data_IF_116684923733
#
_entry.id   IF_116684923733
#
_cell.length_a   1.000
_cell.length_b   1.000
_cell.length_c   1.000
_cell.angle_alpha   90.00
_cell.angle_beta   90.00
_cell.angle_gamma   90.00
#
_symmetry.space_group_name_H-M   'P 1'
#
loop_
_entity.id
_entity.type
_entity.pdbx_description
1 polymer ?
#
# COMPACT_ATOMS: atom_id res chain seq x y z
N UNK A 1 10.57 9.53 -34.62
CA UNK A 1 11.75 10.06 -34.60
C UNK A 1 11.99 10.95 -35.13
N UNK A 2 11.00 12.08 -35.16
CA UNK A 2 11.26 13.54 -36.01
C UNK A 2 10.92 15.02 -34.90
N UNK A 3 11.88 15.91 -35.24
CA UNK A 3 11.27 17.38 -34.62
C UNK A 3 11.58 17.89 -33.24
N UNK A 4 13.19 16.91 -32.55
CA UNK A 4 13.64 17.89 -31.17
C UNK A 4 14.38 19.47 -31.39
N UNK A 5 14.75 19.19 -33.03
CA UNK A 5 15.92 19.91 -33.42
C UNK A 5 15.12 21.56 -33.70
N UNK A 6 14.07 21.58 -34.24
CA UNK A 6 13.64 23.07 -34.30
C UNK A 6 13.35 23.81 -33.38
N UNK A 7 12.78 23.10 -31.97
CA UNK A 7 12.75 24.15 -31.13
C UNK A 7 13.66 24.34 -30.39
N UNK A 8 15.07 24.12 -30.99
CA UNK A 8 15.98 24.17 -29.75
C UNK A 8 16.58 25.65 -30.51
N UNK A 9 16.91 25.79 -31.61
CA UNK A 9 17.25 27.43 -32.23
C UNK A 9 16.68 28.64 -31.53
N UNK A 10 14.96 28.32 -31.13
CA UNK A 10 14.46 29.61 -30.80
C UNK A 10 14.54 30.20 -29.75
N UNK A 11 14.90 29.31 -28.51
CA UNK A 11 15.03 29.67 -27.05
C UNK A 11 16.22 29.87 -26.77
N UNK A 12 17.43 30.12 -27.58
CA UNK A 12 19.06 30.22 -27.04
C UNK A 12 19.58 31.52 -27.55
N UNK A 13 18.49 32.65 -28.61
CA UNK A 13 18.65 33.63 -29.18
C UNK A 13 19.36 34.15 -27.85
N UNK A 14 20.59 34.61 -28.23
CA UNK A 14 21.24 35.27 -27.19
C UNK A 14 21.91 35.23 -25.46
N UNK A 15 22.01 33.42 -25.45
CA UNK A 15 23.47 33.33 -24.21
C UNK A 15 24.44 33.72 -24.66
N UNK A 16 25.17 35.21 -24.03
CA UNK A 16 27.01 35.62 -24.56
C UNK A 16 27.74 34.85 -23.56
N UNK A 17 27.05 33.94 -22.82
CA UNK A 17 28.20 32.76 -21.76
C UNK A 17 28.30 31.19 -22.31
N UNK A 18 29.07 30.46 -22.13
CA UNK A 18 29.93 29.72 -22.67
C UNK A 18 29.28 28.30 -21.53
N UNK A 19 28.02 28.70 -20.78
CA UNK A 19 27.41 27.64 -19.78
C UNK A 19 26.25 26.60 -20.46
N UNK A 20 26.37 26.03 -21.67
CA UNK A 20 24.93 25.34 -22.45
C UNK A 20 24.48 24.46 -20.90
N UNK A 21 22.97 24.67 -20.94
CA UNK A 21 22.42 24.10 -19.66
C UNK A 21 21.76 23.18 -20.77
N UNK A 22 21.37 21.83 -20.92
CA UNK A 22 20.71 21.14 -21.32
C UNK A 22 19.52 21.23 -20.36
N UNK A 23 18.42 21.62 -21.16
CA UNK A 23 16.82 21.28 -20.34
C UNK A 23 16.73 20.48 -21.08
N UNK A 24 16.66 19.43 -20.45
CA UNK A 24 15.34 17.93 -20.94
C UNK A 24 13.97 18.30 -20.33
N UNK A 25 13.03 18.92 -21.34
CA UNK A 25 11.75 19.21 -21.14
C UNK A 25 10.86 17.86 -21.65
N UNK A 26 10.56 17.31 -20.32
CA UNK A 26 9.18 16.17 -20.93
C UNK A 26 7.84 16.50 -21.26
N UNK A 27 7.26 16.29 -22.22
CA UNK A 27 5.73 16.33 -22.39
C UNK A 27 4.84 14.93 -22.66
N UNK A 28 3.69 15.42 -22.10
CA UNK A 28 2.61 14.42 -22.50
C UNK A 28 2.54 13.89 -23.73
N UNK A 29 1.41 13.15 -23.90
CA UNK A 29 1.11 12.69 -24.95
C UNK A 29 0.31 13.95 -26.14
N UNK A 30 0.34 14.73 -25.40
CA UNK A 30 -0.65 16.00 -25.44
C UNK A 30 -0.08 17.46 -25.66
N UNK A 31 1.34 17.26 -25.70
CA UNK A 31 2.79 18.18 -25.93
C UNK A 31 2.71 18.98 -24.59
N UNK A 32 2.15 18.81 -23.37
CA UNK A 32 1.99 19.58 -22.11
C UNK A 32 3.28 19.33 -21.50
N UNK A 33 4.00 20.39 -20.81
CA UNK A 33 5.24 19.98 -19.89
C UNK A 33 5.25 19.16 -18.97
N UNK A 34 5.83 18.34 -18.60
CA UNK A 34 5.58 17.58 -17.21
C UNK A 34 6.36 18.04 -16.17
N UNK A 35 7.30 18.25 -16.80
CA UNK A 35 8.36 19.13 -16.08
C UNK A 35 8.97 20.58 -15.72
N UNK A 36 8.71 21.93 -15.31
CA UNK A 36 9.37 22.78 -15.67
C UNK A 36 9.95 23.20 -14.26
N UNK A 37 11.98 22.60 -14.47
CA UNK A 37 13.00 22.85 -13.02
C UNK A 37 12.25 22.25 -12.10
N UNK A 38 13.45 21.50 -11.83
CA UNK A 38 13.71 20.72 -10.25
C UNK A 38 12.85 19.90 -9.52
N UNK A 39 11.82 19.62 -9.61
CA UNK A 39 10.83 18.76 -9.35
C UNK A 39 11.30 17.50 -9.84
N UNK A 40 11.84 16.34 -9.02
CA UNK A 40 11.50 15.01 -9.86
C UNK A 40 10.13 14.53 -10.08
N UNK A 41 10.07 14.04 -11.03
CA UNK A 41 9.06 13.14 -11.82
C UNK A 41 8.23 12.74 -10.62
N UNK A 42 8.89 11.95 -9.64
CA UNK A 42 8.08 11.43 -8.41
C UNK A 42 6.74 12.55 -7.82
N UNK A 43 7.72 13.76 -7.10
CA UNK A 43 6.99 14.76 -6.79
C UNK A 43 5.78 15.08 -7.93
N UNK A 44 5.76 15.08 -9.11
CA UNK A 44 4.93 15.76 -10.31
C UNK A 44 3.59 14.49 -10.17
N UNK A 45 4.28 13.44 -9.96
CA UNK A 45 3.38 12.16 -9.78
C UNK A 45 2.45 12.37 -8.63
N UNK A 46 2.90 12.43 -7.12
CA UNK A 46 2.51 12.30 -6.13
C UNK A 46 1.53 14.20 -5.64
N UNK A 47 1.91 14.87 -6.32
CA UNK A 47 1.17 16.18 -6.58
C UNK A 47 -0.41 16.07 -7.56
N UNK A 48 -0.23 14.64 -8.32
CA UNK A 48 -1.45 14.75 -9.18
C UNK A 48 -1.37 15.43 -10.50
N UNK A 49 0.17 15.93 -10.86
CA UNK A 49 0.27 16.90 -11.62
C UNK A 49 0.59 15.80 -13.40
N UNK A 50 0.26 14.46 -13.12
CA UNK A 50 1.02 13.69 -14.13
C UNK A 50 -0.61 13.05 -14.73
N UNK A 51 -1.29 13.28 -15.34
CA UNK A 51 -2.77 12.57 -15.45
C UNK A 51 -2.33 11.11 -15.83
N UNK A 52 -3.53 10.30 -15.52
CA UNK A 52 -3.06 8.73 -15.66
C UNK A 52 -1.97 8.05 -14.36
N UNK A 53 -1.44 8.84 -13.66
CA UNK A 53 -0.35 8.18 -12.81
C UNK A 53 -0.80 8.51 -11.41
N UNK A 54 -0.61 7.77 -10.33
CA UNK A 54 -0.35 7.73 -8.80
C UNK A 54 0.32 7.02 -8.14
N UNK A 55 0.98 7.82 -7.32
CA UNK A 55 1.02 6.98 -6.19
C UNK A 55 0.82 6.41 -4.39
N UNK A 56 1.25 4.91 -4.79
CA UNK A 56 0.71 4.33 -3.36
C UNK A 56 1.96 3.63 -2.53
N UNK A 57 1.76 4.25 -1.34
CA UNK A 57 2.46 4.10 -0.12
C UNK A 57 2.05 3.16 1.10
N UNK A 58 2.62 1.87 1.00
CA UNK A 58 1.64 0.85 1.85
C UNK A 58 2.84 0.35 2.92
N UNK A 59 2.72 0.45 3.90
CA UNK A 59 3.38 -0.05 5.12
C UNK A 59 2.09 -1.09 6.39
N UNK A 60 3.09 -2.07 6.97
CA UNK A 60 2.36 -2.93 7.62
C UNK A 60 3.44 -3.06 8.76
N UNK A 61 2.54 -3.67 10.26
CA UNK A 61 3.30 -4.63 11.25
C UNK A 61 3.01 -5.30 12.18
N UNK A 62 3.74 -6.24 12.36
CA UNK A 62 3.14 -7.39 13.11
C UNK A 62 3.95 -7.34 14.62
N UNK A 63 2.95 -6.69 15.06
CA UNK A 63 3.73 -6.30 16.84
C UNK A 63 4.72 -7.19 17.20
N UNK A 64 4.30 -8.73 17.00
CA UNK A 64 4.95 -9.65 18.18
C UNK A 64 4.94 -11.03 17.12
N UNK A 65 5.32 -11.46 15.93
CA UNK A 65 5.30 -12.11 15.27
C UNK A 65 6.29 -13.37 15.95
N UNK A 66 5.50 -14.65 16.29
CA UNK A 66 5.73 -15.82 17.04
C UNK A 66 7.24 -16.37 16.50
N UNK A 67 8.23 -16.80 17.27
CA UNK A 67 9.25 -17.36 16.81
C UNK A 67 8.80 -18.59 15.80
N UNK A 68 9.52 -18.98 14.58
CA UNK A 68 9.34 -20.06 13.64
C UNK A 68 7.74 -20.20 13.57
N UNK A 69 6.63 -18.64 13.23
CA UNK A 69 6.06 -18.58 12.51
C UNK A 69 5.84 -18.14 11.55
N UNK A 70 5.51 -18.00 10.65
CA UNK A 70 5.42 -16.99 9.14
C UNK A 70 4.23 -16.64 8.78
N UNK A 71 3.51 -15.21 8.34
CA UNK A 71 2.59 -14.83 8.26
C UNK A 71 2.70 -13.47 7.44
N UNK A 72 1.57 -12.65 6.70
CA UNK A 72 1.41 -11.34 6.15
C UNK A 72 2.42 -10.41 7.28
N UNK A 73 2.84 -9.41 6.88
CA UNK A 73 3.12 -8.37 7.70
C UNK A 73 1.99 -6.96 8.03
N UNK A 74 0.82 -7.45 8.62
CA UNK A 74 -0.19 -6.60 8.75
C UNK A 74 -0.44 -6.94 10.63
N UNK A 75 -1.24 -5.88 11.35
CA UNK A 75 -1.40 -5.52 12.82
C UNK A 75 -2.55 -6.54 13.17
N UNK A 76 -2.92 -7.37 12.38
CA UNK A 76 -4.36 -8.25 13.02
C UNK A 76 -3.73 -9.64 14.00
N UNK A 77 -2.69 -10.39 13.73
CA UNK A 77 -2.05 -11.31 13.65
C UNK A 77 -0.58 -11.68 13.36
N UNK A 78 0.02 -12.84 13.52
CA UNK A 78 1.27 -13.43 12.66
C UNK A 78 0.63 -14.65 11.70
N UNK A 79 -0.38 -14.84 11.38
CA UNK A 79 -1.04 -15.73 10.27
C UNK A 79 -0.99 -14.79 8.81
N UNK A 80 -1.21 -15.57 7.78
CA UNK A 80 -1.79 -15.36 6.90
C UNK A 80 -2.85 -14.24 6.63
N UNK A 81 -3.08 -13.65 5.50
CA UNK A 81 -4.14 -12.70 5.16
C UNK A 81 -4.76 -13.63 5.06
N UNK A 82 -6.52 -12.99 5.30
CA UNK A 82 -7.35 -14.15 4.38
C UNK A 82 -7.49 -13.80 3.31
N UNK A 83 -6.64 -14.21 2.37
CA UNK A 83 -6.98 -13.71 1.15
C UNK A 83 -8.59 -14.55 0.16
N UNK A 84 -8.67 -16.04 0.53
CA UNK A 84 -10.24 -16.29 0.25
C UNK A 84 -11.01 -16.18 0.66
N UNK A 85 -11.05 -15.02 2.12
CA UNK A 85 -12.11 -14.72 2.55
C UNK A 85 -13.23 -13.90 2.07
N UNK A 86 -12.21 -13.39 0.24
CA UNK A 86 -13.27 -12.77 -0.52
C UNK A 86 -13.46 -13.46 -1.95
N UNK A 87 -13.24 -14.96 -2.06
CA UNK A 87 -13.72 -15.58 -2.84
C UNK A 87 -15.08 -15.60 -3.18
N UNK A 88 -15.82 -15.11 -2.25
CA UNK A 88 -17.24 -14.43 -3.26
C UNK A 88 -17.12 -13.12 -2.53
N UNK A 89 -17.20 -11.47 -2.84
CA UNK A 89 -17.66 -10.03 -2.53
C UNK A 89 -18.74 -10.34 -1.25
N UNK A 90 -18.05 -9.21 -0.42
CA UNK A 90 -19.28 -9.43 0.79
C UNK A 90 -18.74 -8.05 1.23
N UNK A 91 -19.95 -7.60 1.60
CA UNK A 91 -19.92 -6.21 3.13
C UNK A 91 -19.10 -6.37 4.41
N UNK A 92 -18.74 -5.49 4.51
CA UNK A 92 -18.29 -5.14 5.86
C UNK A 92 -19.15 -4.74 6.91
N UNK A 93 -18.34 -5.49 8.50
CA UNK A 93 -18.92 -5.16 9.39
C UNK A 93 -18.09 -4.65 10.03
N UNK A 94 -18.12 -3.41 11.84
CA UNK A 94 -17.17 -3.11 12.10
C UNK A 94 -17.43 -3.68 13.57
N UNK A 95 -16.85 -4.32 14.44
CA UNK A 95 -16.99 -4.31 16.34
C UNK A 95 -15.84 -3.01 16.76
N UNK A 96 -16.33 -2.93 17.87
CA UNK A 96 -14.94 -1.87 18.57
C UNK A 96 -14.98 -2.61 20.03
N UNK A 97 -13.97 -3.14 19.88
CA UNK A 97 -13.20 -3.83 21.35
C UNK A 97 -11.77 -3.24 22.05
N UNK A 98 -11.89 -3.71 23.58
CA UNK A 98 -10.78 -3.48 24.32
C UNK A 98 -9.99 -4.45 23.66
N UNK A 99 -8.57 -4.04 24.26
CA UNK A 99 -7.25 -5.14 23.90
C UNK A 99 -7.57 -6.50 24.09
N UNK A 100 -8.32 -6.79 25.27
CA UNK A 100 -8.67 -7.95 25.48
C UNK A 100 -10.15 -8.30 25.00
N UNK A 101 -10.69 -8.30 24.01
CA UNK A 101 -11.80 -8.22 22.90
C UNK A 101 -12.77 -8.18 23.49
N UNK A 102 -13.34 -7.51 25.15
CA UNK A 102 -14.34 -6.88 25.16
C UNK A 102 -14.91 -5.91 24.15
N UNK A 103 -16.46 -6.30 23.85
CA UNK A 103 -16.80 -4.86 23.01
C UNK A 103 -16.71 -3.92 24.40
N UNK A 104 -16.99 -2.53 23.28
CA UNK A 104 -16.28 -0.98 24.03
C UNK A 104 -17.12 0.00 23.55
N UNK A 105 -17.74 0.91 23.99
CA UNK A 105 -18.62 2.18 22.92
C UNK A 105 -17.67 2.94 23.49
N UNK A 106 -16.20 3.31 23.65
CA UNK A 106 -15.46 4.19 23.89
C UNK A 106 -15.02 5.50 22.20
N UNK A 107 -15.54 4.42 21.15
CA UNK A 107 -15.30 5.26 20.13
C UNK A 107 -16.76 5.56 19.33
N UNK A 108 -17.66 5.02 20.16
CA UNK A 108 -19.11 5.59 19.61
C UNK A 108 -19.18 7.38 18.88
N UNK A 109 -19.35 7.19 17.67
CA UNK A 109 -19.74 8.33 17.01
C UNK A 109 -18.47 8.54 15.74
N UNK A 110 -17.38 7.46 15.92
CA UNK A 110 -16.20 7.79 15.23
C UNK A 110 -16.73 7.32 13.66
N UNK A 111 -16.05 8.08 12.58
CA UNK A 111 -16.06 7.44 11.41
C UNK A 111 -14.55 6.69 10.97
N UNK A 112 -14.99 5.86 10.14
CA UNK A 112 -14.13 4.75 9.56
C UNK A 112 -14.60 4.68 8.72
N UNK A 113 -13.16 4.88 7.75
CA UNK A 113 -13.04 4.60 6.04
C UNK A 113 -12.91 3.46 6.32
N UNK A 114 -13.06 2.50 5.23
CA UNK A 114 -12.39 1.56 4.30
C UNK A 114 -12.55 1.41 3.06
N UNK A 115 -11.18 1.44 2.36
CA UNK A 115 -10.70 1.52 1.05
C UNK A 115 -10.50 0.22 0.83
N UNK A 116 -10.51 -0.39 -0.62
CA UNK A 116 -10.41 -1.41 -1.27
C UNK A 116 -11.10 -1.42 -2.96
N UNK A 117 -11.55 -2.77 -3.36
CA UNK A 117 -12.21 -3.13 -4.84
C UNK A 117 -13.11 -4.10 -4.57
N UNK A 118 -13.91 -3.27 -5.29
CA UNK A 118 -14.95 -4.25 -5.88
C UNK A 118 -15.04 -5.50 -6.73
N UNK A 119 -16.78 -5.84 -7.12
CA UNK A 119 -16.13 -7.56 -7.73
C UNK A 119 -15.42 -7.00 -8.61
N UNK A 120 -15.52 -5.91 -9.99
CA UNK A 120 -14.71 -5.93 -11.15
C UNK A 120 -13.44 -5.05 -10.84
N UNK A 121 -13.17 -5.47 -9.70
CA UNK A 121 -11.34 -4.35 -9.08
C UNK A 121 -11.42 -3.05 -9.21
N UNK A 122 -12.54 -2.59 -9.34
CA UNK A 122 -12.62 -1.00 -9.17
C UNK A 122 -12.57 -0.34 -8.09
N UNK A 123 -11.92 0.65 -7.82
CA UNK A 123 -11.43 1.17 -6.44
C UNK A 123 -12.84 1.60 -5.61
N UNK A 124 -13.33 1.03 -4.45
CA UNK A 124 -14.45 1.39 -3.84
C UNK A 124 -13.94 1.93 -2.53
N UNK A 125 -14.84 3.17 -1.70
CA UNK A 125 -14.79 3.19 -0.17
C UNK A 125 -16.17 3.40 0.59
N UNK A 126 -15.85 2.79 1.45
CA UNK A 126 -16.91 2.56 2.24
C UNK A 126 -16.77 3.26 3.60
N UNK A 127 -17.83 3.93 4.49
CA UNK A 127 -17.93 4.80 5.45
C UNK A 127 -18.98 4.64 6.31
N UNK A 128 -18.45 3.87 7.97
CA UNK A 128 -18.95 3.67 8.88
C UNK A 128 -19.13 4.67 9.85
N UNK A 129 -20.66 5.03 10.06
CA UNK A 129 -20.25 6.07 11.76
C UNK A 129 -20.47 4.78 12.78
N UNK A 130 -19.67 4.33 13.77
CA UNK A 130 -19.61 3.62 14.69
C UNK A 130 -21.23 4.05 15.58
N UNK A 131 -21.93 3.21 15.81
CA UNK A 131 -23.16 3.49 16.91
C UNK A 131 -22.47 2.26 18.02
N UNK A 132 -22.77 2.45 19.35
CA UNK A 132 -22.59 2.15 20.29
C UNK A 132 -21.27 1.30 20.24
N UNK A 133 -21.04 0.00 20.00
CA UNK A 133 -19.76 -0.95 19.39
C UNK A 133 -19.91 -1.91 18.20
N UNK A 134 -20.56 -0.97 17.41
CA UNK A 134 -20.76 -1.90 15.81
C UNK A 134 -21.14 -0.36 14.55
N UNK A 135 -20.84 -1.16 13.53
CA UNK A 135 -21.28 -0.67 12.31
C UNK A 135 -21.27 -1.72 10.98
N UNK A 136 -22.37 -1.61 10.43
CA UNK A 136 -22.25 -2.20 9.18
C UNK A 136 -22.80 -1.71 7.47
N UNK A 137 -21.78 -1.81 6.73
CA UNK A 137 -21.90 -1.63 5.46
C UNK A 137 -22.73 -1.65 4.57
N UNK A 138 -22.40 -1.05 3.47
CA UNK A 138 -23.63 -1.98 2.16
C UNK A 138 -22.70 -2.29 1.05
N UNK A 139 -21.56 -1.58 1.17
CA UNK A 139 -20.56 -1.30 -0.33
C UNK A 139 -20.10 -3.12 0.30
N UNK A 140 -19.99 -3.71 -1.26
CA UNK A 140 -19.35 -4.73 -1.41
C UNK A 140 -17.86 -4.74 -2.23
N UNK A 141 -16.89 -5.89 -1.39
CA UNK A 141 -15.62 -5.63 -1.63
C UNK A 141 -15.35 -7.10 -1.84
N UNK A 142 -14.59 -6.99 -2.82
CA UNK A 142 -13.31 -7.88 -3.37
C UNK A 142 -11.93 -8.08 -3.24
N UNK A 143 -11.65 -6.75 -2.53
CA UNK A 143 -10.06 -6.50 -1.76
C UNK A 143 -9.96 -5.83 -1.04
N UNK A 144 -9.98 -5.51 0.40
CA UNK A 144 -9.40 -4.10 1.08
C UNK A 144 -8.07 -4.34 1.63
N UNK A 145 -7.31 -3.20 1.66
CA UNK A 145 -6.03 -2.96 1.68
C UNK A 145 -5.96 -1.68 2.51
N UNK A 146 -6.98 -0.91 3.15
CA UNK A 146 -6.80 0.11 4.22
C UNK A 146 -7.68 0.27 4.94
N UNK A 147 -7.91 0.61 5.91
CA UNK A 147 -9.01 1.60 6.61
C UNK A 147 -8.33 2.17 7.63
N UNK A 148 -9.22 4.16 7.70
CA UNK A 148 -8.32 4.80 8.42
C UNK A 148 -9.62 5.77 9.34
N UNK A 149 -10.08 6.28 10.31
CA UNK A 149 -10.90 6.93 11.25
C UNK A 149 -10.31 8.78 11.20
N UNK A 150 -11.58 9.17 10.48
CA UNK A 150 -11.88 10.42 11.14
C UNK A 150 -11.82 11.10 12.00
N UNK A 151 -11.18 12.39 12.43
CA UNK A 151 -11.12 12.81 13.88
C UNK A 151 -9.41 13.22 14.65
N UNK A 152 -9.94 14.31 15.21
CA UNK A 152 -9.10 14.67 15.94
C UNK A 152 -8.03 14.13 16.89
N UNK A 153 -8.67 13.30 17.39
CA UNK A 153 -8.60 12.16 18.52
C UNK A 153 -7.81 10.50 17.97
N UNK A 154 -7.11 10.13 18.36
CA UNK A 154 -6.68 8.36 17.95
C UNK A 154 -8.12 7.54 18.53
N UNK A 155 -8.49 6.79 17.97
CA UNK A 155 -9.07 5.29 18.67
C UNK A 155 -8.69 5.10 19.55
N UNK A 156 -9.77 4.56 20.97
CA UNK A 156 -9.63 4.30 22.00
C UNK A 156 -10.26 3.00 22.43
N UNK A 157 -10.39 2.12 21.71
CA UNK A 157 -10.55 0.96 21.32
C UNK A 157 -9.90 0.19 19.73
N UNK A 158 -9.73 -1.04 20.09
CA UNK A 158 -9.68 -1.86 18.82
C UNK A 158 -10.57 -1.73 17.31
N UNK A 159 -10.65 -0.94 16.25
CA UNK A 159 -11.38 -1.09 15.14
C UNK A 159 -11.58 -2.59 14.65
N UNK A 160 -12.33 -2.93 14.58
CA UNK A 160 -12.12 -4.76 13.73
C UNK A 160 -12.80 -4.46 12.98
N UNK A 161 -12.52 -4.75 11.58
CA UNK A 161 -13.41 -4.77 10.41
C UNK A 161 -13.39 -6.32 9.69
N UNK A 162 -14.46 -6.83 10.08
CA UNK A 162 -14.83 -8.11 9.25
C UNK A 162 -15.89 -8.78 8.40
N UNK A 163 -15.54 -9.30 7.21
CA UNK A 163 -16.51 -10.05 6.83
C UNK A 163 -17.40 -11.14 7.33
N UNK A 164 -18.12 -11.82 6.99
CA UNK A 164 -18.82 -12.79 7.55
C UNK A 164 -18.51 -13.69 8.45
N UNK A 165 -17.23 -13.89 8.32
CA UNK A 165 -16.41 -14.99 9.12
C UNK A 165 -15.33 -14.67 9.42
N UNK A 166 -14.63 -13.65 9.04
CA UNK A 166 -13.08 -13.49 8.91
C UNK A 166 -12.82 -12.06 9.35
N UNK A 167 -11.62 -11.81 10.26
CA UNK A 167 -10.80 -10.24 11.16
C UNK A 167 -10.58 -9.99 9.67
N UNK A 168 -10.66 -9.06 8.73
CA UNK A 168 -9.91 -8.79 7.26
C UNK A 168 -8.65 -7.68 7.29
N UNK A 169 -9.38 -6.63 8.43
CA UNK A 169 -8.57 -5.28 8.96
C UNK A 169 -8.65 -4.93 10.49
N UNK A 170 -7.56 -4.42 11.25
CA UNK A 170 -7.82 -3.62 12.19
C UNK A 170 -7.14 -2.66 12.46
N UNK A 171 -7.66 -1.67 13.32
CA UNK A 171 -7.16 -0.42 13.59
C UNK A 171 -6.73 -0.48 15.50
N UNK A 172 -5.62 -0.64 15.61
CA UNK A 172 -4.98 -1.03 16.46
C UNK A 172 -5.54 0.35 17.62
N UNK A 173 -5.60 0.10 19.00
CA UNK A 173 -5.71 1.59 19.83
C UNK A 173 -4.53 2.43 19.75
N UNK A 174 -5.17 4.06 19.33
CA UNK A 174 -4.01 4.86 19.46
C UNK A 174 -3.19 5.16 17.86
N UNK A 175 -3.75 3.88 16.36
CA UNK A 175 -3.31 4.22 15.63
C UNK A 175 -3.76 4.83 14.37
N UNK A 176 -4.94 5.25 14.77
CA UNK A 176 -5.80 6.11 13.83
C UNK A 176 -6.10 4.87 12.51
N UNK A 177 -5.64 4.18 12.03
CA UNK A 177 -5.37 3.55 10.64
C UNK A 177 -4.64 1.81 11.10
N UNK A 178 -5.14 1.38 9.82
CA UNK A 178 -4.44 -0.45 9.66
C UNK A 178 -2.97 -0.07 9.33
N UNK A 179 -2.32 -0.79 9.95
CA UNK A 179 -0.66 -1.32 9.23
C UNK A 179 -0.91 -2.44 8.65
N UNK A 180 -0.69 -2.56 7.45
CA UNK A 180 -0.63 -3.97 6.59
C UNK A 180 0.24 -3.56 5.30
N UNK A 181 0.46 -4.50 4.68
CA UNK A 181 2.06 -4.58 3.68
C UNK A 181 0.94 -5.18 2.65
N UNK A 182 -0.23 -5.07 2.43
CA UNK A 182 -0.95 -6.12 1.41
C UNK A 182 -1.39 -4.76 0.43
N UNK A 183 -1.44 -5.23 -0.85
CA UNK A 183 -2.44 -4.02 -1.81
C UNK A 183 -2.42 -5.27 -3.17
N UNK A 184 -3.73 -4.75 -4.07
CA UNK A 184 -4.22 -4.83 -5.04
C UNK A 184 -4.07 -3.78 -5.85
N UNK A 185 -3.80 -4.77 -7.19
CA UNK A 185 -3.93 -3.02 -8.45
C UNK A 185 -4.81 -3.54 -8.96
N UNK A 186 -5.37 -2.21 -9.07
CA UNK A 186 -7.11 -2.13 -9.36
C UNK A 186 -6.93 -2.31 -11.27
N UNK A 187 -8.10 -2.50 -11.77
CA UNK A 187 -8.58 -2.90 -12.93
C UNK A 187 -8.15 -1.52 -13.99
N UNK A 188 -7.43 -1.84 -14.86
CA UNK A 188 -7.47 -0.31 -15.69
C UNK A 188 -5.76 -0.11 -15.56
N UNK A 189 -5.24 -0.17 -14.53
CA UNK A 189 -3.98 -0.07 -13.96
C UNK A 189 -3.05 -0.75 -13.96
N UNK A 190 -1.66 -0.35 -14.00
CA UNK A 190 -0.56 -1.25 -14.12
C UNK A 190 0.24 -0.58 -12.93
N UNK A 191 0.85 -1.49 -11.90
CA UNK A 191 1.54 -1.30 -10.98
C UNK A 191 3.22 -1.66 -11.43
N UNK A 192 3.73 -0.11 -10.55
CA UNK A 192 5.61 -0.36 -10.90
C UNK A 192 5.56 -0.06 -9.32
N UNK A 193 6.62 -1.17 -8.98
CA UNK A 193 6.92 -1.58 -7.85
C UNK A 193 8.23 -0.69 -7.76
N UNK A 194 8.41 0.36 -7.01
CA UNK A 194 9.85 1.14 -7.26
C UNK A 194 11.03 1.01 -5.77
N UNK A 195 10.38 0.61 -4.53
CA UNK A 195 11.05 0.77 -3.66
C UNK A 195 10.67 -0.25 -2.26
N UNK A 196 11.26 -1.04 -1.25
CA UNK A 196 10.62 -1.53 -0.55
C UNK A 196 11.90 -1.61 0.79
N UNK A 197 11.27 -0.98 2.15
CA UNK A 197 11.99 -1.37 3.37
C UNK A 197 11.11 -2.37 4.12
N UNK A 198 12.15 -3.06 4.87
CA UNK A 198 11.42 -4.36 6.32
C UNK A 198 12.69 -4.60 7.07
N UNK A 199 11.88 -4.09 8.54
CA UNK A 199 12.88 -4.25 9.52
C UNK A 199 12.41 -5.27 10.39
N UNK A 200 13.23 -5.92 11.29
CA UNK A 200 13.29 -6.59 12.50
C UNK A 200 13.82 -6.23 13.78
N UNK A 201 12.90 -6.08 14.54
CA UNK A 201 13.34 -5.47 16.19
C UNK A 201 13.73 -6.52 17.09
N UNK A 202 14.14 -6.21 17.83
CA UNK A 202 14.52 -6.94 19.18
C UNK A 202 16.13 -7.49 18.49
N UNK A 203 16.72 -8.90 18.96
CA UNK A 203 18.11 -9.78 18.37
C UNK A 203 16.77 -11.05 18.11
N UNK A 204 16.62 -10.79 16.71
CA UNK A 204 16.09 -11.91 16.27
C UNK A 204 16.52 -11.47 14.82
N UNK A 205 15.81 -12.98 13.86
CA UNK A 205 16.51 -13.14 12.29
C UNK A 205 15.12 -13.23 11.93
N UNK A 206 15.27 -12.41 10.46
CA UNK A 206 13.60 -12.84 9.84
C UNK A 206 14.07 -12.87 8.39
N UNK A 207 13.59 -13.41 8.03
CA UNK A 207 13.49 -13.82 6.51
C UNK A 207 12.05 -12.43 5.41
N UNK A 208 12.32 -11.77 5.30
CA UNK A 208 10.88 -11.05 4.37
C UNK A 208 10.43 -11.42 2.76
N UNK A 209 9.47 -11.84 2.86
CA UNK A 209 9.74 -12.31 0.96
C UNK A 209 8.27 -10.99 0.58
N UNK A 210 8.22 -10.79 -0.86
CA UNK A 210 7.26 -10.21 -1.34
C UNK A 210 6.83 -11.24 -1.63
N UNK A 211 5.34 -11.61 -1.78
CA UNK A 211 4.42 -12.37 -2.78
C UNK A 211 3.75 -11.92 -3.77
N UNK A 212 3.71 -11.96 -5.18
CA UNK A 212 2.85 -12.23 -5.69
C UNK A 212 1.74 -12.85 -6.15
N UNK A 213 0.52 -12.71 -6.28
CA UNK A 213 -0.73 -13.40 -6.86
C UNK A 213 -1.15 -12.68 -8.34
N UNK A 214 -0.82 -13.61 -9.28
CA UNK A 214 -1.23 -12.77 -10.79
C UNK A 214 -2.69 -12.94 -10.83
N UNK A 215 -3.34 -12.17 -11.34
CA UNK A 215 -5.22 -12.24 -11.74
C UNK A 215 -5.04 -13.74 -12.75
N UNK A 216 -6.00 -14.90 -12.46
CA UNK A 216 -6.29 -15.70 -12.90
C UNK A 216 -5.57 -16.72 -12.24
N UNK A 217 -4.46 -16.78 -11.11
CA UNK A 217 -3.96 -17.69 -10.83
C UNK A 217 -4.30 -18.06 -9.91
N UNK A 218 -4.19 -19.36 -9.10
CA UNK A 218 -4.32 -19.13 -7.67
C UNK A 218 -3.50 -19.56 -6.51
N UNK A 219 -2.22 -19.30 -7.20
CA UNK A 219 -0.98 -19.73 -6.24
C UNK A 219 0.05 -17.86 -6.03
N UNK A 220 0.28 -17.54 -4.69
CA UNK A 220 1.30 -16.81 -4.60
C UNK A 220 2.63 -17.08 -4.98
N UNK A 221 3.49 -16.51 -5.56
CA UNK A 221 4.85 -16.63 -6.17
C UNK A 221 5.91 -15.70 -5.37
N UNK A 222 6.85 -15.89 -4.71
CA UNK A 222 7.95 -14.89 -4.24
C UNK A 222 8.18 -13.90 -5.53
N UNK A 223 8.45 -12.32 -5.43
CA UNK A 223 8.95 -12.10 -6.27
C UNK A 223 10.29 -11.05 -6.02
N UNK A 224 10.40 -11.00 -4.65
CA UNK A 224 11.23 -10.71 -4.18
C UNK A 224 11.64 -11.26 -2.58
N UNK A 225 13.12 -11.39 -2.44
CA UNK A 225 13.45 -11.99 -1.02
C UNK A 225 14.15 -11.29 -0.30
N UNK A 226 14.32 -10.73 1.26
CA UNK A 226 15.15 -10.44 1.94
C UNK A 226 15.23 -11.35 3.51
N UNK A 227 17.25 -10.72 3.60
CA UNK A 227 17.14 -11.30 5.04
C UNK A 227 17.30 -10.08 5.80
N UNK A 228 16.54 -10.38 6.96
CA UNK A 228 16.66 -8.99 8.04
C UNK A 228 17.27 -9.84 9.39
N UNK A 229 18.57 -9.40 9.87
CA UNK A 229 19.42 -10.19 10.72
C UNK A 229 20.22 -8.91 11.60
N UNK A 230 20.22 -9.93 13.02
CA UNK A 230 20.41 -8.81 14.22
C UNK A 230 20.28 -8.14 14.66
N UNK A 231 20.41 -7.35 15.75
CA UNK A 231 19.98 -6.20 16.71
C UNK A 231 19.66 -5.16 15.62
N UNK A 232 18.39 -4.63 15.49
CA UNK A 232 17.70 -4.15 14.80
C UNK A 232 18.02 -3.82 12.98
N UNK A 233 18.19 -5.17 12.82
CA UNK A 233 17.78 -5.12 11.53
C UNK A 233 16.97 -4.67 10.51
N UNK A 234 17.73 -4.01 9.56
CA UNK A 234 17.07 -3.31 8.52
C UNK A 234 17.31 -3.85 7.17
N UNK A 235 16.73 -4.19 6.15
CA UNK A 235 16.53 -4.20 4.73
C UNK A 235 15.79 -2.96 3.65
N UNK A 236 16.59 -2.46 2.99
CA UNK A 236 15.77 -1.43 1.90
C UNK A 236 16.14 -1.98 1.16
N UNK A 237 15.64 -1.69 -0.49
CA UNK A 237 16.12 -2.02 -2.14
C UNK A 237 14.89 -0.63 -2.70
N UNK A 238 15.92 -0.12 -3.60
CA UNK A 238 15.37 0.67 -4.70
C UNK A 238 15.73 -0.08 -5.83
N UNK A 239 14.81 -0.42 -6.41
CA UNK A 239 14.64 -1.13 -7.92
C UNK A 239 14.97 -0.33 -8.76
N UNK A 240 16.41 -0.30 -9.27
CA UNK A 240 16.91 -0.02 -10.60
C UNK A 240 15.98 0.36 -11.78
N UNK A 241 15.28 -1.12 -12.08
CA UNK A 241 14.12 -1.46 -12.84
C UNK A 241 12.80 -1.84 -12.05
N UNK A 242 11.98 -0.91 -11.88
CA UNK A 242 10.71 -1.47 -11.06
C UNK A 242 10.09 -2.78 -11.74
N UNK A 243 9.62 -3.28 -10.23
CA UNK A 243 9.14 -4.34 -10.83
C UNK A 243 7.44 -4.17 -11.25
N UNK A 244 6.78 -4.30 -12.40
CA UNK A 244 5.53 -4.78 -13.17
C UNK A 244 4.79 -5.87 -12.77
N UNK A 245 3.97 -4.85 -12.09
CA UNK A 245 2.57 -6.23 -11.61
C UNK A 245 1.78 -5.59 -12.38
N UNK A 246 1.29 -6.30 -13.11
CA UNK A 246 -0.48 -6.57 -14.18
C UNK A 246 -1.50 -5.77 -12.93
N UNK A 247 -2.67 -5.29 -13.52
CA UNK A 247 -4.14 -5.08 -13.27
C UNK A 247 -4.53 -6.51 -11.98
N UNK A 248 -5.20 -5.86 -11.33
CA UNK A 248 -5.73 -7.44 -10.90
C UNK A 248 -4.85 -8.52 -9.58
N UNK A 249 -3.79 -7.99 -9.77
CA UNK A 249 -2.69 -8.63 -8.96
C UNK A 249 -2.62 -8.54 -7.57
N UNK A 250 -3.14 -9.58 -7.10
CA UNK A 250 -2.52 -9.20 -5.37
C UNK A 250 -0.93 -9.40 -5.00
N UNK A 251 -0.48 -8.30 -4.21
CA UNK A 251 0.75 -8.19 -3.38
C UNK A 251 1.13 -8.58 -1.52
N UNK A 252 1.31 -9.57 -1.06
CA UNK A 252 1.82 -9.42 0.33
C UNK A 252 2.99 -10.34 0.66
N UNK A 253 3.39 -8.84 1.66
CA UNK A 253 4.72 -8.85 1.96
C UNK A 253 4.33 -9.72 3.34
N UNK A 254 5.29 -10.88 3.31
CA UNK A 254 5.48 -12.00 4.44
C UNK A 254 6.54 -11.83 4.94
N UNK A 255 6.48 -12.31 6.40
CA UNK A 255 7.93 -12.69 7.00
C UNK A 255 7.74 -13.66 7.41
N UNK A 256 9.02 -14.50 7.85
CA UNK A 256 9.11 -15.74 8.98
C UNK A 256 10.50 -15.55 9.89
N UNK A 257 9.70 -15.36 11.16
CA UNK A 257 11.12 -15.27 12.08
C UNK A 257 11.31 -16.47 12.30
N UNK A 258 13.08 -16.48 12.46
CA UNK A 258 13.36 -17.54 12.51
C UNK A 258 14.32 -17.46 14.04
N UNK A 259 14.37 -16.65 15.08
CA UNK A 259 14.84 -16.52 16.01
C UNK A 259 14.15 -15.65 17.35
N UNK A 260 14.07 -15.60 18.41
CA UNK A 260 13.08 -14.89 19.32
C UNK A 260 11.93 -14.51 18.43
N UNK A 261 10.59 -13.75 19.28
CA UNK A 261 10.23 -13.33 18.99
C UNK A 261 10.25 -11.45 18.62
N UNK A 262 9.53 -11.64 17.42
CA UNK A 262 9.86 -9.87 16.67
C UNK A 262 8.78 -9.49 16.55
N UNK A 263 8.79 -8.04 16.66
CA UNK A 263 8.29 -7.06 16.04
C UNK A 263 9.16 -6.91 14.41
N UNK A 264 8.10 -7.24 13.31
CA UNK A 264 7.99 -6.95 11.67
C UNK A 264 7.29 -5.80 11.02
N UNK A 265 8.27 -5.23 10.61
CA UNK A 265 7.68 -4.58 9.83
C UNK A 265 8.37 -3.82 8.33
N UNK A 266 7.28 -3.82 7.40
CA UNK A 266 7.58 -3.28 5.93
C UNK A 266 6.54 -2.24 5.56
N UNK A 267 7.70 -1.61 4.35
CA UNK A 267 6.80 -0.83 3.33
C UNK A 267 7.43 -0.43 2.16
N UNK A 268 6.23 -0.40 1.21
CA UNK A 268 6.98 -0.37 -0.35
C UNK A 268 6.30 1.09 -0.83
N UNK A 269 6.42 1.00 -2.13
CA UNK A 269 6.31 1.95 -2.87
C UNK A 269 5.96 1.50 -4.32
N UNK A 270 4.58 2.05 -4.83
CA UNK A 270 3.72 2.16 -6.28
C UNK A 270 3.95 2.82 -6.95
N UNK A 271 4.53 3.44 -8.04
CA UNK A 271 3.75 4.18 -9.06
C UNK A 271 2.16 3.47 -9.76
N UNK A 272 1.43 3.67 -9.75
CA UNK A 272 0.15 2.83 -10.63
C UNK A 272 0.25 3.98 -11.66
N UNK A 273 0.18 3.29 -13.08
CA UNK A 273 -0.24 4.10 -14.83
C UNK A 273 -1.37 3.74 -15.09
N UNK A 274 -1.91 3.99 -15.80
CA UNK A 274 -3.28 3.89 -16.32
C UNK A 274 -3.10 3.08 -17.88
N UNK A 275 -3.88 2.01 -18.22
CA UNK A 275 -3.00 1.01 -19.51
C UNK A 275 -3.71 1.44 -20.75
N UNK A 276 -4.14 2.40 -20.65
CA UNK A 276 -5.18 3.24 -21.90
C UNK A 276 -4.13 4.78 -22.06
N UNK A 277 -2.45 4.94 -21.50
CA UNK A 277 -2.20 6.07 -21.51
C UNK A 277 -1.14 5.92 -23.13
#
# INVERSE_FOLDING_TARGET
>A
MAQFSAHRQEWFGSVTNSNIFEVIMMADKDGNIINAFGLSSNINIAAGLVDGWATIHKFGAVPAMSQNSSGTIWDVNDTLYPWDAFDTPSALTISTTTSNGTLSSLDDGITVHVLGLDENFEEVEDTFTISGNSATGTVVFKRVYRAYIDGTTANQTQIRVSNDTDEILRINIGKSQTLMSIYTVPAGKTGYLLQGVSTCAANADATVDMYVRYFGQDSFRIGHTAEVAGVGGQYSYQFGVPIQIPEKSDLDIRAEVRSNNARVTAAFDIVLVDNEI
#
